data_IF_424975077186
#
_entry.id   IF_424975077186
#
_cell.length_a   1.000
_cell.length_b   1.000
_cell.length_c   1.000
_cell.angle_alpha   90.00
_cell.angle_beta   90.00
_cell.angle_gamma   90.00
#
_symmetry.space_group_name_H-M   'P 1'
#
loop_
_entity.id
_entity.type
_entity.pdbx_description
1 polymer ?
#
# COMPACT_ATOMS: atom_id res chain seq x y z
N UNK A 1 22.18 11.88 16.67
CA UNK A 1 22.43 10.53 17.71
C UNK A 1 21.85 9.81 16.52
N UNK A 2 20.94 10.15 15.29
CA UNK A 2 20.32 8.92 15.08
C UNK A 2 20.57 8.58 13.59
N UNK A 3 21.97 7.84 13.37
CA UNK A 3 22.19 7.26 12.12
C UNK A 3 22.37 5.67 12.50
N UNK A 4 22.82 5.30 13.68
CA UNK A 4 22.61 3.78 13.93
C UNK A 4 21.38 2.91 14.23
N UNK A 5 20.40 3.38 14.02
CA UNK A 5 19.01 2.83 14.03
C UNK A 5 19.14 1.84 12.53
N UNK A 6 19.40 2.43 11.72
CA UNK A 6 18.93 2.13 10.20
C UNK A 6 20.05 0.57 9.92
N UNK A 7 20.95 0.00 10.69
CA UNK A 7 21.97 -1.05 10.62
C UNK A 7 21.10 -2.15 11.76
N UNK A 8 20.21 -2.31 12.07
CA UNK A 8 20.02 -3.41 12.84
C UNK A 8 19.70 -4.51 12.13
N UNK A 9 20.58 -5.49 11.63
CA UNK A 9 20.97 -6.62 10.92
C UNK A 9 19.76 -7.22 12.08
N UNK A 10 18.16 -7.43 11.67
CA UNK A 10 17.80 -8.19 13.24
C UNK A 10 17.95 -9.44 12.75
N UNK A 11 18.14 -10.57 12.05
CA UNK A 11 18.30 -11.65 11.68
C UNK A 11 19.73 -11.89 10.91
N UNK A 12 20.69 -12.69 12.10
CA UNK A 12 21.67 -12.89 11.43
C UNK A 12 21.59 -14.47 10.38
N UNK A 13 21.82 -14.58 9.48
CA UNK A 13 21.13 -15.95 8.38
C UNK A 13 21.69 -15.05 6.94
N UNK A 14 21.61 -16.46 6.18
CA UNK A 14 22.30 -16.66 4.99
C UNK A 14 20.89 -17.37 4.55
N UNK A 15 20.55 -16.69 3.40
CA UNK A 15 19.43 -17.33 2.47
C UNK A 15 19.92 -17.59 1.10
N UNK A 16 19.87 -18.29 0.85
CA UNK A 16 20.27 -18.88 -0.98
C UNK A 16 18.93 -19.30 -1.41
N UNK A 17 19.10 -18.34 -2.90
CA UNK A 17 17.86 -18.73 -3.34
C UNK A 17 18.13 -17.85 -4.71
N UNK A 18 16.50 -17.89 -5.59
CA UNK A 18 16.44 -17.01 -6.56
C UNK A 18 16.18 -15.84 -6.03
N UNK A 19 16.40 -14.33 -6.82
CA UNK A 19 15.61 -13.37 -6.77
C UNK A 19 14.55 -12.80 -7.60
N UNK A 20 13.81 -12.41 -6.80
CA UNK A 20 12.52 -11.81 -7.41
C UNK A 20 12.86 -10.22 -7.25
N UNK A 21 12.77 -9.53 -7.77
CA UNK A 21 13.01 -8.12 -7.88
C UNK A 21 11.60 -7.45 -8.46
N UNK A 22 11.13 -6.73 -6.93
CA UNK A 22 9.61 -6.16 -7.55
C UNK A 22 10.34 -4.41 -7.67
N UNK A 23 10.13 -4.09 -9.08
CA UNK A 23 10.05 -3.09 -9.88
C UNK A 23 8.48 -2.30 -9.51
N UNK A 24 8.10 -1.46 -8.62
CA UNK A 24 6.95 -0.49 -8.68
C UNK A 24 7.51 -0.35 -10.21
N UNK A 25 6.25 -0.22 -10.74
CA UNK A 25 5.49 0.09 -12.64
C UNK A 25 5.03 1.39 -11.68
N UNK A 26 5.92 2.34 -11.74
CA UNK A 26 5.05 4.11 -12.01
C UNK A 26 4.78 4.32 -13.36
N UNK A 27 3.54 3.52 -13.31
CA UNK A 27 3.00 3.65 -14.67
C UNK A 27 2.09 4.93 -15.02
N UNK A 28 2.72 5.75 -15.40
CA UNK A 28 2.35 7.60 -15.81
C UNK A 28 1.02 7.22 -15.50
N UNK A 29 0.45 7.92 -14.43
CA UNK A 29 -1.20 8.22 -14.50
C UNK A 29 -1.66 9.27 -15.50
N UNK A 30 -2.50 9.01 -17.14
CA UNK A 30 -1.91 9.89 -17.57
C UNK A 30 -3.41 10.77 -17.73
N UNK A 31 -3.71 12.23 -17.51
CA UNK A 31 -4.56 12.86 -17.60
C UNK A 31 -5.64 12.44 -18.41
N UNK A 32 -6.57 12.04 -18.74
CA UNK A 32 -7.79 12.08 -19.74
C UNK A 32 -8.48 12.66 -19.30
N UNK A 33 -9.01 13.45 -20.66
CA UNK A 33 -10.64 14.28 -20.50
C UNK A 33 -11.81 13.05 -20.52
N UNK A 34 -12.31 13.35 -19.98
CA UNK A 34 -13.94 12.47 -19.61
C UNK A 34 -15.10 12.72 -20.03
N UNK A 35 -16.22 12.39 -21.12
CA UNK A 35 -17.32 13.08 -21.67
C UNK A 35 -18.46 12.70 -20.52
N UNK A 36 -18.65 11.86 -20.08
CA UNK A 36 -19.77 11.30 -19.37
C UNK A 36 -19.05 10.83 -17.70
N UNK A 37 -18.87 12.09 -16.94
CA UNK A 37 -18.64 11.97 -15.63
C UNK A 37 -19.45 11.18 -15.02
N UNK A 38 -21.01 11.29 -15.20
CA UNK A 38 -21.49 9.95 -14.40
C UNK A 38 -21.32 8.65 -14.40
N UNK A 39 -20.89 8.39 -15.44
CA UNK A 39 -19.74 7.18 -15.52
C UNK A 39 -18.72 6.68 -15.04
N UNK A 40 -17.66 7.65 -14.79
CA UNK A 40 -16.73 7.72 -14.29
C UNK A 40 -16.68 8.20 -12.73
N UNK A 41 -17.53 8.75 -12.57
CA UNK A 41 -18.41 8.38 -10.69
C UNK A 41 -18.46 6.96 -10.22
N UNK A 42 -19.72 6.27 -11.20
CA UNK A 42 -19.97 4.76 -11.02
C UNK A 42 -18.68 3.93 -11.00
N UNK A 43 -17.66 4.20 -11.88
CA UNK A 43 -16.55 3.44 -11.89
C UNK A 43 -15.50 3.51 -10.23
N UNK A 44 -15.72 5.11 -10.51
CA UNK A 44 -14.78 5.29 -9.00
C UNK A 44 -15.74 3.98 -8.23
N UNK A 45 -17.00 4.49 -7.80
CA UNK A 45 -17.66 4.11 -6.49
C UNK A 45 -17.30 2.22 -6.57
N UNK A 46 -17.34 1.56 -7.46
CA UNK A 46 -17.27 0.28 -7.56
C UNK A 46 -15.55 0.02 -7.96
N UNK A 47 -15.04 0.57 -8.05
CA UNK A 47 -13.64 0.11 -7.53
C UNK A 47 -13.33 0.48 -6.09
N UNK A 48 -14.07 1.39 -5.77
CA UNK A 48 -13.66 2.17 -4.10
C UNK A 48 -14.40 0.77 -3.45
N UNK A 49 -15.40 0.02 -3.54
CA UNK A 49 -16.06 -0.83 -2.75
C UNK A 49 -15.36 -2.27 -2.99
N UNK A 50 -14.52 -2.50 -4.56
CA UNK A 50 -13.59 -3.52 -4.33
C UNK A 50 -12.69 -3.43 -3.50
N UNK A 51 -11.97 -1.53 -3.46
CA UNK A 51 -11.24 -1.75 -2.58
C UNK A 51 -11.10 -2.18 -0.94
N UNK A 52 -12.12 -1.36 -1.10
CA UNK A 52 -12.99 -1.98 1.21
C UNK A 52 -13.03 -3.03 1.13
N UNK A 53 -13.41 -4.15 0.20
CA UNK A 53 -13.58 -5.82 0.16
C UNK A 53 -12.12 -6.22 0.42
N UNK A 54 -10.79 -5.63 -0.51
CA UNK A 54 -9.60 -6.42 0.15
C UNK A 54 -9.25 -5.80 0.78
N UNK A 55 -9.44 -4.70 1.40
CA UNK A 55 -8.46 -4.45 2.61
C UNK A 55 -9.13 -4.98 4.20
N UNK A 56 -10.97 -5.26 3.79
CA UNK A 56 -11.39 -6.50 4.90
C UNK A 56 -10.51 -7.70 5.13
N UNK A 57 -10.50 -8.48 3.53
CA UNK A 57 -9.58 -10.01 3.79
C UNK A 57 -8.43 -9.41 4.17
N UNK A 58 -7.41 -8.52 3.82
CA UNK A 58 -6.43 -8.15 4.40
C UNK A 58 -6.16 -7.97 6.00
N UNK A 59 -7.19 -7.24 6.60
CA UNK A 59 -7.63 -7.49 7.97
C UNK A 59 -7.46 -8.76 8.47
N UNK A 60 -8.46 -9.46 7.76
CA UNK A 60 -9.08 -10.99 8.48
C UNK A 60 -7.66 -11.77 8.42
N UNK A 61 -6.58 -11.64 7.10
CA UNK A 61 -5.42 -12.33 6.87
C UNK A 61 -4.75 -12.00 8.14
N UNK A 62 -4.51 -10.41 8.27
CA UNK A 62 -3.54 -9.93 9.22
C UNK A 62 -3.52 -10.97 10.42
N UNK A 63 -5.10 -10.47 11.19
CA UNK A 63 -5.56 -11.01 12.28
C UNK A 63 -4.86 -12.33 12.83
N UNK A 64 -5.39 -13.23 11.62
CA UNK A 64 -4.77 -14.58 12.33
C UNK A 64 -3.16 -14.21 12.10
N UNK A 65 -2.37 -13.79 11.00
CA UNK A 65 -0.78 -14.24 10.75
C UNK A 65 -0.25 -13.79 12.16
N UNK A 66 -0.29 -12.56 12.17
CA UNK A 66 0.61 -11.06 13.09
C UNK A 66 -0.39 -11.02 13.80
N UNK A 67 -1.65 -11.19 14.43
CA UNK A 67 -2.67 -10.65 15.81
C UNK A 67 -2.92 -9.01 15.44
N UNK A 68 -4.12 -8.75 16.24
CA UNK A 68 -4.89 -7.46 16.32
C UNK A 68 -4.18 -6.75 16.19
N UNK A 69 -3.31 -5.95 16.49
CA UNK A 69 -2.35 -4.91 16.92
C UNK A 69 -1.58 -4.37 15.17
N UNK A 70 -1.61 -5.69 14.54
CA UNK A 70 -1.09 -5.48 13.37
C UNK A 70 -2.03 -5.43 12.02
N UNK A 71 -3.31 -5.99 12.68
CA UNK A 71 -4.04 -5.96 11.77
C UNK A 71 -5.06 -4.51 11.72
N UNK A 72 -4.93 -4.09 12.76
CA UNK A 72 -5.61 -2.72 12.85
C UNK A 72 -5.04 -1.53 11.77
N UNK A 73 -4.05 -1.76 10.74
CA UNK A 73 -3.85 -0.66 10.09
C UNK A 73 -4.54 -0.91 8.87
N UNK A 74 -5.39 -2.05 8.51
CA UNK A 74 -5.97 -2.43 7.76
C UNK A 74 -7.80 -1.70 7.92
N UNK A 75 -7.85 -1.39 9.40
CA UNK A 75 -8.98 -0.65 9.67
C UNK A 75 -9.04 0.91 9.51
N UNK A 76 -7.86 1.00 9.99
CA UNK A 76 -7.42 2.57 9.78
C UNK A 76 -7.45 2.90 8.35
N UNK A 77 -6.98 2.27 7.13
CA UNK A 77 -7.19 1.89 5.68
C UNK A 77 -8.47 2.31 5.12
N UNK A 78 -9.54 1.63 5.56
CA UNK A 78 -10.57 1.32 5.52
C UNK A 78 -11.49 2.85 5.76
N UNK A 79 -11.28 3.47 7.03
CA UNK A 79 -11.68 4.71 7.37
C UNK A 79 -11.15 6.02 6.55
N UNK A 80 -10.03 5.73 6.25
CA UNK A 80 -9.38 7.06 5.53
C UNK A 80 -9.73 7.07 4.02
N UNK A 81 -9.95 5.74 3.42
CA UNK A 81 -10.52 5.47 2.07
C UNK A 81 -12.16 5.91 2.02
N UNK A 82 -12.37 5.38 3.40
CA UNK A 82 -14.22 6.56 3.39
C UNK A 82 -14.47 7.51 4.01
N UNK A 83 -13.28 8.81 4.30
CA UNK A 83 -13.21 10.25 4.80
C UNK A 83 -14.01 10.68 3.18
N UNK A 84 -14.95 12.14 4.34
CA UNK A 84 -15.51 12.77 3.40
C UNK A 84 -14.53 13.55 2.66
N UNK A 85 -13.45 13.84 3.36
CA UNK A 85 -12.31 15.19 2.91
C UNK A 85 -11.54 14.57 1.42
N UNK A 86 -11.66 13.28 1.86
CA UNK A 86 -10.50 12.46 0.59
C UNK A 86 -11.73 12.27 -0.78
N UNK A 87 -12.69 11.55 -0.26
CA UNK A 87 -13.83 11.44 -1.33
C UNK A 87 -14.50 12.64 -2.02
N UNK A 88 -14.61 13.39 -0.91
CA UNK A 88 -14.56 15.06 -1.67
C UNK A 88 -13.85 15.14 -2.94
N UNK A 89 -12.55 15.23 -2.73
CA UNK A 89 -11.35 15.97 -3.42
C UNK A 89 -11.41 15.21 -4.40
N UNK A 90 -11.63 14.29 -4.46
CA UNK A 90 -11.85 13.55 -5.95
C UNK A 90 -12.81 13.52 -6.55
N UNK A 91 -14.17 13.49 -6.10
CA UNK A 91 -15.68 13.47 -7.14
C UNK A 91 -15.43 14.85 -7.05
N UNK A 92 -14.65 16.34 -6.55
CA UNK A 92 -14.75 17.37 -7.48
C UNK A 92 -14.02 17.50 -8.19
N UNK A 93 -12.59 17.00 -8.22
CA UNK A 93 -11.36 16.98 -9.55
C UNK A 93 -11.87 16.03 -10.58
N UNK A 94 -12.97 15.75 -10.36
CA UNK A 94 -13.79 14.46 -11.49
C UNK A 94 -14.74 15.16 -12.59
N UNK A 95 -15.40 16.06 -11.55
CA UNK A 95 -16.64 16.72 -12.02
C UNK A 95 -15.93 17.98 -12.87
N UNK A 96 -15.07 18.66 -12.12
CA UNK A 96 -14.62 20.41 -11.93
C UNK A 96 -13.74 19.99 -13.32
N UNK A 97 -12.92 19.22 -13.38
CA UNK A 97 -11.90 19.36 -14.15
C UNK A 97 -11.88 17.78 -15.55
N UNK A 98 -13.04 18.08 -15.33
CA UNK A 98 -13.68 16.69 -16.32
C UNK A 98 -12.50 15.35 -16.39
N UNK A 99 -11.90 14.72 -15.94
CA UNK A 99 -10.86 14.10 -15.82
C UNK A 99 -11.19 12.65 -15.14
N UNK A 100 -10.25 11.74 -15.54
CA UNK A 100 -10.10 10.23 -15.64
C UNK A 100 -9.87 9.94 -13.72
N UNK A 101 -10.79 8.90 -13.28
CA UNK A 101 -10.91 8.52 -11.68
C UNK A 101 -9.57 8.51 -11.28
N UNK A 102 -8.48 7.85 -12.16
CA UNK A 102 -6.89 7.09 -11.83
C UNK A 102 -6.18 8.84 -11.90
N UNK A 103 -6.26 9.32 -12.58
CA UNK A 103 -5.96 11.02 -12.51
C UNK A 103 -6.05 11.39 -11.57
N UNK A 104 -7.32 11.40 -10.84
CA UNK A 104 -8.01 12.35 -9.51
C UNK A 104 -7.77 11.92 -8.21
N UNK A 105 -7.83 10.35 -8.12
CA UNK A 105 -7.20 9.99 -7.09
C UNK A 105 -5.72 9.77 -6.89
N UNK A 106 -5.31 9.95 -7.69
CA UNK A 106 -3.60 9.73 -7.65
C UNK A 106 -3.07 11.28 -7.03
N UNK A 107 -3.55 12.32 -7.60
CA UNK A 107 -3.37 13.79 -7.42
C UNK A 107 -3.94 13.81 -5.89
N UNK A 108 -5.15 13.34 -5.99
CA UNK A 108 -5.84 13.93 -4.38
C UNK A 108 -4.83 12.81 -3.63
N UNK A 109 -4.32 11.98 -3.43
CA UNK A 109 -3.32 10.84 -2.97
C UNK A 109 -2.75 11.52 -2.82
N UNK A 110 -1.02 12.34 -3.14
CA UNK A 110 -0.08 12.86 -3.59
C UNK A 110 -0.23 14.03 -2.43
N UNK A 111 -1.43 15.03 -2.56
CA UNK A 111 -1.67 16.05 -2.03
C UNK A 111 -1.98 15.75 -0.31
N UNK A 112 -2.71 14.71 -0.24
CA UNK A 112 -3.27 14.45 1.29
C UNK A 112 -2.08 13.60 2.22
N UNK A 113 -0.73 12.79 1.47
CA UNK A 113 0.06 12.49 1.81
C UNK A 113 1.30 13.27 2.32
N UNK A 114 1.38 14.47 1.21
CA UNK A 114 2.09 15.73 1.48
C UNK A 114 1.77 16.60 2.56
N UNK A 115 0.62 16.48 2.66
CA UNK A 115 -0.39 17.19 3.93
C UNK A 115 0.01 16.51 5.21
N UNK A 116 0.09 15.17 5.34
CA UNK A 116 0.38 14.30 6.22
C UNK A 116 1.69 14.56 6.53
N UNK A 117 2.72 14.30 5.47
CA UNK A 117 4.45 14.43 5.73
C UNK A 117 4.59 15.72 6.40
N UNK A 118 4.02 16.73 6.27
CA UNK A 118 4.27 18.23 6.78
C UNK A 118 3.64 18.99 8.15
N UNK A 119 3.05 17.27 8.62
CA UNK A 119 2.57 17.64 10.06
C UNK A 119 3.81 17.72 10.76
N UNK A 120 3.59 18.64 12.00
CA UNK A 120 4.90 18.59 13.51
C UNK A 120 4.47 17.06 14.25
N UNK A 121 3.35 16.25 14.02
CA UNK A 121 3.42 15.05 14.90
C UNK A 121 4.19 14.25 14.32
N UNK A 122 5.05 13.17 14.86
CA UNK A 122 5.12 11.92 13.97
C UNK A 122 4.57 11.03 13.72
N UNK A 123 3.68 10.48 14.53
CA UNK A 123 2.47 9.52 14.10
C UNK A 123 1.21 9.88 12.51
N UNK A 124 1.39 11.44 12.78
CA UNK A 124 0.50 11.66 11.73
C UNK A 124 1.15 11.32 10.30
N UNK A 125 2.41 12.12 10.40
CA UNK A 125 3.86 12.29 9.38
C UNK A 125 3.47 10.63 8.86
N UNK A 126 3.74 9.73 9.91
CA UNK A 126 3.79 8.30 9.21
C UNK A 126 2.26 7.78 8.14
N UNK A 127 1.35 8.21 8.57
CA UNK A 127 0.41 8.35 7.28
C UNK A 127 -0.15 8.69 6.32
N UNK A 128 1.25 9.36 6.33
CA UNK A 128 1.90 9.93 4.52
C UNK A 128 2.02 8.69 3.54
N UNK A 129 2.65 7.28 4.26
CA UNK A 129 2.58 6.38 3.46
C UNK A 129 1.41 5.31 3.31
N UNK A 130 0.76 5.57 4.13
CA UNK A 130 -0.75 5.00 4.32
C UNK A 130 -1.87 5.53 3.17
N UNK A 131 -1.80 6.64 2.96
CA UNK A 131 -2.42 7.35 2.01
C UNK A 131 -1.97 7.00 0.38
N UNK A 132 -0.35 6.75 0.23
CA UNK A 132 -0.10 6.30 -0.76
C UNK A 132 -0.37 5.14 -0.77
N UNK A 133 -0.41 4.03 -0.05
CA UNK A 133 -1.16 2.55 -0.29
C UNK A 133 -2.43 2.56 -1.07
N UNK A 134 -3.02 3.27 0.03
CA UNK A 134 -4.97 3.39 -0.12
C UNK A 134 -4.95 3.75 -1.92
N UNK A 135 -3.96 4.89 -2.34
CA UNK A 135 -4.74 5.41 -3.24
C UNK A 135 -4.11 4.72 -4.64
N UNK A 136 -3.10 4.14 -4.05
CA UNK A 136 -2.62 2.97 -5.49
C UNK A 136 -3.09 1.97 -5.26
N UNK A 137 -4.06 1.52 -4.32
CA UNK A 137 -4.57 0.22 -4.75
C UNK A 137 -6.04 0.87 -5.33
N UNK A 138 -6.64 1.75 -5.17
CA UNK A 138 -7.94 2.04 -5.82
C UNK A 138 -7.67 2.43 -6.79
N UNK A 139 -6.36 3.26 -7.56
CA UNK A 139 -5.76 3.28 -8.89
C UNK A 139 -5.62 1.65 -9.95
N UNK A 140 -5.24 0.82 -9.06
CA UNK A 140 -5.01 -0.15 -9.40
C UNK A 140 -6.17 -0.76 -9.83
N UNK A 141 -7.14 -0.99 -8.71
CA UNK A 141 -8.90 -1.34 -8.75
C UNK A 141 -9.24 -0.72 -10.06
N UNK A 142 -8.76 0.68 -10.42
CA UNK A 142 -9.96 1.63 -11.62
C UNK A 142 -8.80 1.31 -12.81
N UNK A 143 -7.72 0.63 -13.15
CA UNK A 143 -7.08 0.43 -13.82
C UNK A 143 -7.24 -1.20 -14.53
N UNK A 144 -7.65 -1.98 -13.36
CA UNK A 144 -7.89 -3.28 -13.67
C UNK A 144 -6.79 -3.98 -13.48
N UNK A 145 -5.46 -3.82 -13.06
CA UNK A 145 -4.54 -4.15 -13.14
C UNK A 145 -4.48 -5.68 -12.45
N UNK A 146 -4.19 -6.82 -12.29
CA UNK A 146 -4.59 -8.18 -11.31
C UNK A 146 -3.15 -7.57 -10.53
N UNK A 147 -3.81 -7.30 -9.14
CA UNK A 147 -2.29 -7.77 -8.24
C UNK A 147 -1.27 -9.12 -8.52
N UNK A 148 -0.55 -8.89 -8.39
CA UNK A 148 0.62 -9.97 -8.32
C UNK A 148 0.63 -11.49 -7.60
N UNK A 149 0.12 -12.71 -7.75
CA UNK A 149 -0.54 -13.66 -7.38
C UNK A 149 1.05 -14.36 -6.77
N UNK A 150 0.99 -13.92 -4.88
CA UNK A 150 2.03 -13.81 -4.85
C UNK A 150 1.46 -15.91 -3.85
N UNK A 151 0.52 -16.30 -4.41
CA UNK A 151 0.53 -17.37 -3.63
C UNK A 151 1.23 -18.71 -4.81
N UNK A 152 1.37 -18.52 -6.34
CA UNK A 152 2.15 -19.48 -7.22
C UNK A 152 3.64 -18.80 -7.21
N UNK A 153 4.02 -18.05 -6.69
CA UNK A 153 5.56 -17.60 -6.75
C UNK A 153 6.57 -18.82 -6.23
N UNK A 154 7.33 -19.14 -6.96
CA UNK A 154 8.46 -20.09 -6.08
C UNK A 154 9.10 -19.49 -4.64
N UNK A 155 9.93 -20.24 -4.04
CA UNK A 155 10.51 -19.56 -2.62
C UNK A 155 11.47 -18.48 -3.27
N UNK A 156 11.83 -17.74 -2.98
CA UNK A 156 12.45 -16.45 -3.54
C UNK A 156 13.05 -15.24 -2.39
N UNK A 157 13.93 -14.86 -2.40
CA UNK A 157 14.94 -13.34 -2.31
C UNK A 157 13.75 -12.54 -2.71
N UNK A 158 13.25 -11.48 -2.31
CA UNK A 158 12.39 -10.46 -2.54
C UNK A 158 13.58 -9.32 -2.48
N UNK A 159 13.67 -8.49 -3.69
CA UNK A 159 14.64 -7.08 -3.83
C UNK A 159 13.32 -6.44 -4.16
N UNK A 160 12.82 -5.34 -3.33
CA UNK A 160 12.50 -4.20 -3.45
C UNK A 160 12.93 -2.96 -3.22
N UNK A 161 12.54 -1.47 -3.84
CA UNK A 161 12.64 -0.38 -3.02
C UNK A 161 12.01 0.42 -1.96
N UNK A 162 10.81 -0.44 -1.62
CA UNK A 162 10.23 -0.22 -0.37
C UNK A 162 8.81 -1.12 -0.69
N UNK A 163 8.33 -1.63 0.62
CA UNK A 163 7.44 -2.56 0.83
C UNK A 163 6.21 -2.05 1.68
N UNK A 164 4.92 -2.00 0.89
CA UNK A 164 3.92 -1.61 1.92
C UNK A 164 3.42 -2.59 2.44
N UNK A 165 2.60 -2.03 4.12
CA UNK A 165 1.84 -3.48 4.61
C UNK A 165 0.96 -4.48 3.91
N UNK A 166 0.10 -3.80 3.37
CA UNK A 166 -0.84 -4.73 1.59
C UNK A 166 0.19 -5.40 1.29
N UNK A 167 1.63 -4.99 1.11
CA UNK A 167 1.93 -6.10 -0.24
C UNK A 167 2.53 -7.36 0.90
N UNK A 168 3.30 -6.86 1.94
CA UNK A 168 3.79 -7.69 2.71
C UNK A 168 2.65 -8.82 3.37
N UNK A 169 1.43 -8.63 3.39
CA UNK A 169 0.37 -9.19 4.10
C UNK A 169 0.16 -10.12 2.97
N UNK A 170 0.02 -9.58 1.95
CA UNK A 170 -0.45 -10.83 0.61
C UNK A 170 0.71 -12.22 0.55
N UNK A 171 1.95 -11.55 0.94
CA UNK A 171 3.16 -12.32 0.11
C UNK A 171 2.65 -13.41 1.55
N UNK A 172 3.26 -15.12 0.92
CA UNK A 172 3.16 -16.17 1.34
C UNK A 172 4.69 -16.25 1.99
N UNK A 173 4.51 -15.98 3.11
CA UNK A 173 5.80 -16.23 4.15
C UNK A 173 6.54 -17.21 4.36
N UNK A 174 5.87 -18.55 4.19
CA UNK A 174 6.52 -20.12 3.68
C UNK A 174 7.27 -19.82 2.42
N UNK A 175 7.23 -19.23 1.34
CA UNK A 175 8.05 -19.11 0.08
C UNK A 175 8.99 -17.43 -0.08
N UNK A 176 8.70 -16.89 1.05
CA UNK A 176 9.89 -15.91 1.04
C UNK A 176 11.05 -16.27 2.14
N UNK A 177 12.58 -16.23 1.25
CA UNK A 177 13.54 -16.88 2.15
C UNK A 177 14.44 -15.75 2.45
N UNK A 178 13.92 -14.40 2.42
CA UNK A 178 14.55 -13.21 2.56
C UNK A 178 14.54 -11.80 2.21
N UNK A 179 14.39 -10.58 3.10
CA UNK A 179 13.57 -9.27 1.77
C UNK A 179 14.94 -8.40 1.78
N UNK A 180 14.94 -7.80 1.18
CA UNK A 180 16.06 -6.78 0.42
C UNK A 180 15.41 -5.38 0.18
N UNK A 181 15.57 -4.83 0.75
CA UNK A 181 14.76 -3.30 0.75
C UNK A 181 15.08 -2.34 0.44
N UNK A 182 15.86 -1.41 -0.62
CA UNK A 182 16.43 -0.09 -0.53
C UNK A 182 16.29 1.01 0.94
N UNK A 183 14.53 1.46 0.36
CA UNK A 183 14.14 2.14 1.25
C UNK A 183 13.28 1.21 2.56
N UNK A 184 13.86 1.49 3.65
CA UNK A 184 13.08 1.20 5.16
C UNK A 184 13.04 1.66 6.23
N UNK A 185 12.09 1.97 6.82
CA UNK A 185 12.49 2.17 8.30
C UNK A 185 11.94 1.37 9.14
N UNK A 186 12.87 1.05 10.34
CA UNK A 186 12.84 0.23 11.47
C UNK A 186 11.50 0.23 11.96
N UNK A 187 10.45 1.52 12.23
CA UNK A 187 9.02 1.88 12.99
C UNK A 187 8.27 1.97 11.14
N UNK A 188 7.96 1.44 10.68
CA UNK A 188 7.42 1.55 9.30
C UNK A 188 6.33 -0.07 10.01
N UNK A 189 5.11 0.16 9.55
CA UNK A 189 4.35 -0.82 9.41
C UNK A 189 4.41 -1.97 9.21
N UNK A 190 5.06 -2.58 7.98
CA UNK A 190 5.90 -2.96 7.00
C UNK A 190 6.50 -3.84 8.13
N UNK A 191 7.88 -3.29 8.40
CA UNK A 191 8.87 -3.60 9.60
C UNK A 191 8.29 -4.08 10.65
N UNK A 192 7.15 -4.35 11.54
CA UNK A 192 6.16 -4.55 12.29
C UNK A 192 5.55 -6.12 12.00
N UNK A 193 5.13 -5.88 11.36
CA UNK A 193 4.28 -7.05 10.06
C UNK A 193 5.62 -8.15 10.08
N UNK A 194 6.82 -7.96 9.38
CA UNK A 194 7.84 -8.66 9.03
C UNK A 194 8.43 -9.65 10.40
N UNK A 195 8.16 -8.62 11.14
CA UNK A 195 8.84 -8.84 12.92
C UNK A 195 8.14 -10.39 13.41
N UNK A 196 6.42 -9.87 13.52
CA UNK A 196 5.93 -11.19 13.90
C UNK A 196 5.56 -11.94 13.14
N UNK A 197 6.41 -12.62 12.20
CA UNK A 197 6.31 -13.54 11.27
C UNK A 197 7.37 -14.92 12.51
N UNK A 198 6.79 -15.74 12.88
CA UNK A 198 8.00 -16.82 13.25
C UNK A 198 8.64 -16.97 12.08
N UNK A 199 9.88 -16.88 12.44
CA UNK A 199 11.42 -17.24 11.47
C UNK A 199 11.16 -18.93 11.35
N UNK A 200 11.15 -19.50 9.63
CA UNK A 200 11.28 -20.77 9.74
C UNK A 200 12.73 -21.18 9.90
N UNK A 201 12.84 -22.05 11.09
CA UNK A 201 14.16 -22.72 11.59
C UNK A 201 14.72 -23.58 10.46
#
# INVERSE_FOLDING_TARGET
VGSEMCIRDRYKGTAIGPVNVLKKSESLIKRVHVENVDEELKRLDKAKEKTLQQLARLYDKALKEVGKVNAEIFEVHQIMLEDEDYQDAIHNMICNENVNAEYAVSITGDNFADMFANMDDDYMRARSADVKDISNRLVSNLSGEEQPDWENTEPSIIVADDLTPSETVQMDKNKILAFVLVHGSANSHTACLLYTSPSPR
#
